data_IF_476687815163
#
_entry.id   IF_476687815163
#
_cell.length_a   1.000
_cell.length_b   1.000
_cell.length_c   1.000
_cell.angle_alpha   90.00
_cell.angle_beta   90.00
_cell.angle_gamma   90.00
#
_symmetry.space_group_name_H-M   'P 1'
#
loop_
_entity.id
_entity.type
_entity.pdbx_description
1 polymer ?
#
# COMPACT_ATOMS: atom_id res chain seq x y z
N UNK A 1 24.88 -8.53 -8.26
CA UNK A 1 24.35 -7.05 -9.55
C UNK A 1 23.65 -7.73 -10.59
N UNK A 2 23.20 -6.88 -11.38
CA UNK A 2 22.09 -7.11 -12.47
C UNK A 2 22.69 -5.84 -13.34
N UNK A 3 22.71 -6.21 -14.56
CA UNK A 3 22.98 -4.96 -15.47
C UNK A 3 21.75 -4.07 -16.12
N UNK A 4 21.12 -3.06 -15.27
CA UNK A 4 19.98 -3.07 -15.71
C UNK A 4 20.04 -1.69 -15.25
N UNK A 5 19.46 -0.42 -16.29
CA UNK A 5 19.50 0.94 -15.50
C UNK A 5 18.39 1.09 -14.89
N UNK A 6 18.08 2.31 -13.77
CA UNK A 6 17.51 2.90 -12.92
C UNK A 6 16.16 3.19 -13.76
N UNK A 7 16.12 3.71 -14.75
CA UNK A 7 14.50 3.54 -15.80
C UNK A 7 14.06 2.22 -15.86
N UNK A 8 14.79 1.52 -16.17
CA UNK A 8 14.49 0.08 -16.44
C UNK A 8 14.10 -0.65 -15.56
N UNK A 9 14.36 -0.92 -14.48
CA UNK A 9 13.80 -0.88 -13.11
C UNK A 9 12.47 -0.13 -13.14
N UNK A 10 11.94 1.56 -13.17
CA UNK A 10 11.26 1.72 -12.84
C UNK A 10 9.92 1.58 -13.42
N UNK A 11 10.64 1.32 -15.03
CA UNK A 11 9.24 1.15 -16.01
C UNK A 11 8.77 -0.53 -16.01
N UNK A 12 9.61 -1.14 -16.15
CA UNK A 12 9.13 -2.79 -15.40
C UNK A 12 8.58 -2.91 -13.97
N UNK A 13 9.00 -2.19 -13.03
CA UNK A 13 7.88 -2.32 -11.38
C UNK A 13 6.69 -1.68 -12.10
N UNK A 14 6.72 -0.14 -12.72
CA UNK A 14 5.02 0.24 -12.74
C UNK A 14 4.07 -0.31 -13.71
N UNK A 15 4.77 -1.37 -14.51
CA UNK A 15 4.61 -2.56 -15.55
C UNK A 15 3.98 -3.56 -14.71
N UNK A 16 4.58 -3.61 -13.73
CA UNK A 16 3.92 -5.54 -13.05
C UNK A 16 3.85 -5.39 -11.42
N UNK A 17 3.50 -4.13 -11.48
CA UNK A 17 3.58 -3.39 -9.62
C UNK A 17 2.86 -5.03 -8.94
N UNK A 18 1.65 -5.22 -9.55
CA UNK A 18 0.84 -6.13 -8.56
C UNK A 18 1.43 -7.07 -8.64
N UNK A 19 2.33 -7.64 -9.23
CA UNK A 19 3.14 -8.84 -9.14
C UNK A 19 4.04 -9.03 -8.38
N UNK A 20 4.95 -8.52 -7.92
CA UNK A 20 5.98 -7.92 -6.83
C UNK A 20 5.59 -8.12 -5.70
N UNK A 21 3.85 -7.81 -5.52
CA UNK A 21 3.39 -7.80 -3.86
C UNK A 21 2.96 -9.60 -3.75
N UNK A 22 3.57 -9.15 -2.11
CA UNK A 22 3.07 -10.80 -1.58
C UNK A 22 1.68 -11.24 -1.71
N UNK A 23 1.51 -12.49 -1.53
CA UNK A 23 0.76 -13.30 -1.19
C UNK A 23 -0.50 -12.88 -0.81
N UNK A 24 -1.46 -12.66 -1.15
CA UNK A 24 -2.90 -12.26 -0.48
C UNK A 24 -2.98 -10.79 -0.32
N UNK A 25 -2.40 -9.86 -0.65
CA UNK A 25 -3.14 -8.48 -1.12
C UNK A 25 -2.72 -8.41 -2.80
N UNK A 26 -3.98 -7.44 -2.87
CA UNK A 26 -4.43 -7.59 -4.08
C UNK A 26 -4.58 -6.57 -4.72
N UNK A 27 -3.65 -5.66 -5.35
CA UNK A 27 -3.76 -4.31 -6.14
C UNK A 27 -4.39 -4.41 -7.56
N UNK A 28 -5.28 -3.83 -7.72
CA UNK A 28 -6.06 -3.40 -8.98
C UNK A 28 -5.87 -2.13 -9.60
N UNK A 29 -5.00 -2.00 -10.71
CA UNK A 29 -3.84 -1.14 -11.20
C UNK A 29 -5.11 0.35 -11.80
N UNK A 30 -4.98 1.09 -12.10
CA UNK A 30 -5.62 1.90 -13.15
C UNK A 30 -5.65 1.45 -14.53
N UNK A 31 -7.13 1.68 -15.08
CA UNK A 31 -6.52 1.64 -16.72
C UNK A 31 -5.84 1.79 -17.54
N UNK A 32 -5.66 3.34 -17.09
CA UNK A 32 -4.71 4.13 -17.76
C UNK A 32 -2.63 3.84 -17.06
N UNK A 33 -2.48 3.00 -16.09
CA UNK A 33 -1.20 3.08 -15.59
C UNK A 33 -0.85 3.30 -14.40
N UNK A 34 0.21 3.87 -14.27
CA UNK A 34 0.68 4.41 -13.26
C UNK A 34 0.75 5.73 -13.54
N UNK A 35 -0.39 6.82 -13.94
CA UNK A 35 -0.01 7.78 -14.32
C UNK A 35 -1.00 8.51 -13.18
N UNK A 36 -0.01 10.19 -13.23
CA UNK A 36 -0.42 11.15 -12.10
C UNK A 36 -2.02 11.34 -12.12
N UNK A 37 -2.43 11.52 -10.47
CA UNK A 37 -4.03 11.45 -10.42
C UNK A 37 -4.95 9.76 -10.95
N UNK A 38 -4.56 9.18 -10.95
CA UNK A 38 -5.08 7.87 -11.21
C UNK A 38 -5.10 7.44 -9.89
N UNK A 39 -6.31 6.23 -9.83
CA UNK A 39 -6.64 5.83 -8.32
C UNK A 39 -6.55 4.34 -8.97
N UNK A 40 -5.84 3.23 -7.87
CA UNK A 40 -5.89 2.06 -8.10
C UNK A 40 -6.74 1.76 -6.26
N UNK A 41 -7.44 0.31 -6.96
CA UNK A 41 -7.94 -0.58 -5.94
C UNK A 41 -7.20 -1.28 -5.13
N UNK A 42 -7.24 -1.26 -3.82
CA UNK A 42 -6.35 -2.24 -2.87
C UNK A 42 -7.45 -3.32 -2.14
N UNK A 43 -7.33 -4.42 -1.90
CA UNK A 43 -7.98 -5.06 -1.43
C UNK A 43 -6.94 -6.00 -0.55
N UNK A 44 -7.19 -5.97 0.74
CA UNK A 44 -6.27 -7.01 1.45
C UNK A 44 -7.50 -7.44 2.98
N UNK A 45 -6.68 -8.27 3.57
CA UNK A 45 -7.35 -8.84 4.72
C UNK A 45 -6.33 -8.24 6.09
N UNK A 46 -7.25 -7.61 6.62
CA UNK A 46 -7.04 -7.35 8.42
C UNK A 46 -6.80 -8.66 9.17
N UNK A 47 -6.03 -8.15 10.70
CA UNK A 47 -6.06 -9.48 11.54
C UNK A 47 -7.84 -9.38 12.06
N UNK A 48 -7.97 -11.13 12.24
CA UNK A 48 -9.49 -11.02 12.61
C UNK A 48 -10.42 -11.62 11.15
N UNK A 49 -9.59 -11.49 9.99
CA UNK A 49 -10.52 -11.83 8.96
C UNK A 49 -10.90 -11.06 8.29
N UNK A 50 -11.24 -9.90 8.34
CA UNK A 50 -11.86 -8.43 8.01
C UNK A 50 -11.07 -8.40 6.68
N UNK A 51 -11.78 -7.79 5.91
CA UNK A 51 -11.78 -7.73 4.57
C UNK A 51 -11.44 -5.85 4.89
N UNK A 52 -10.46 -5.36 4.22
CA UNK A 52 -9.81 -4.43 3.75
C UNK A 52 -10.24 -3.90 2.48
N UNK A 53 -11.19 -2.94 2.18
CA UNK A 53 -11.39 -2.48 0.99
C UNK A 53 -10.98 -0.68 1.18
N UNK A 54 -9.71 -0.15 -0.30
CA UNK A 54 -8.72 0.86 0.01
C UNK A 54 -8.61 1.17 -1.23
N UNK A 55 -8.19 2.14 -1.23
CA UNK A 55 -6.82 2.75 -2.62
C UNK A 55 -5.98 3.46 -2.27
N UNK A 56 -5.53 3.71 -3.58
CA UNK A 56 -4.20 4.64 -3.63
C UNK A 56 -4.45 5.41 -4.55
N UNK A 57 -3.59 7.12 -4.72
CA UNK A 57 -3.76 7.76 -5.66
C UNK A 57 -2.09 8.16 -6.26
N UNK A 58 -2.17 8.12 -7.32
CA UNK A 58 -0.50 8.20 -8.17
C UNK A 58 -0.80 9.64 -7.56
N UNK A 59 0.31 9.79 -6.98
CA UNK A 59 0.59 11.98 -6.77
C UNK A 59 1.66 11.78 -7.88
N UNK A 60 2.83 11.00 -8.03
CA UNK A 60 3.85 11.20 -8.72
C UNK A 60 4.02 10.34 -10.08
N UNK A 61 4.73 10.73 -11.12
CA UNK A 61 5.30 9.16 -11.58
C UNK A 61 6.19 9.84 -12.58
N UNK A 62 7.22 9.31 -12.97
CA UNK A 62 7.92 10.02 -13.64
C UNK A 62 9.11 8.12 -14.31
N UNK A 63 10.56 8.86 -15.17
CA UNK A 63 10.95 7.69 -15.37
C UNK A 63 11.89 7.15 -14.44
N UNK A 64 12.35 7.88 -12.94
CA UNK A 64 12.59 7.39 -12.36
C UNK A 64 12.50 7.27 -11.07
N UNK A 65 11.22 7.59 -10.85
CA UNK A 65 10.35 7.03 -9.44
C UNK A 65 8.88 7.12 -9.77
N UNK A 66 8.50 6.98 -9.40
CA UNK A 66 6.47 6.86 -9.07
C UNK A 66 6.11 6.88 -7.29
N UNK A 67 4.93 7.79 -7.24
CA UNK A 67 4.83 8.35 -5.47
C UNK A 67 3.81 7.85 -5.75
N UNK A 68 2.70 6.82 -4.61
CA UNK A 68 1.15 6.53 -3.93
C UNK A 68 0.90 7.34 -2.88
N UNK A 69 -0.19 8.03 -2.77
CA UNK A 69 -0.60 8.41 -1.78
C UNK A 69 -2.25 7.71 -1.40
N UNK A 70 -2.13 7.54 0.12
CA UNK A 70 -2.91 6.91 0.54
C UNK A 70 -4.41 8.12 0.81
N UNK A 71 -5.60 7.04 0.17
CA UNK A 71 -6.81 7.82 0.53
C UNK A 71 -7.19 8.28 1.95
N UNK A 72 -8.43 8.91 2.23
CA UNK A 72 -8.90 9.04 3.50
C UNK A 72 -9.65 8.12 4.40
N UNK A 73 -9.55 7.50 5.33
CA UNK A 73 -9.85 6.08 5.98
C UNK A 73 -9.13 5.27 5.65
N UNK A 74 -7.91 4.89 4.82
CA UNK A 74 -6.78 4.38 4.76
C UNK A 74 -6.07 3.70 6.56
N UNK A 75 -5.36 2.63 6.37
CA UNK A 75 -5.07 2.24 7.39
C UNK A 75 -4.05 3.35 8.19
N UNK A 76 -3.41 3.75 6.69
CA UNK A 76 -2.66 4.96 7.33
C UNK A 76 -2.65 6.53 6.60
N UNK A 77 -2.05 7.81 6.79
CA UNK A 77 -2.44 8.76 5.93
C UNK A 77 -0.96 8.56 5.70
N UNK A 78 -0.37 8.97 4.28
CA UNK A 78 0.90 8.89 3.88
C UNK A 78 1.24 8.86 2.18
N UNK A 79 2.53 9.06 2.47
CA UNK A 79 2.90 8.20 0.69
C UNK A 79 3.92 7.73 0.61
N UNK A 80 4.33 6.87 -0.42
CA UNK A 80 5.26 6.06 -0.31
C UNK A 80 5.60 6.59 -1.97
N UNK A 81 7.14 6.47 -1.95
CA UNK A 81 7.84 6.84 -3.30
C UNK A 81 8.73 5.64 -3.50
N UNK A 82 8.59 5.09 -5.14
CA UNK A 82 8.86 3.91 -5.33
C UNK A 82 10.68 4.83 -5.90
N UNK A 83 11.63 4.44 -6.55
CA UNK A 83 12.28 5.17 -7.33
C UNK A 83 13.41 4.22 -7.42
N UNK A 84 14.23 4.66 -8.76
CA UNK A 84 15.66 3.59 -8.44
C UNK A 84 16.48 4.72 -9.06
N UNK A 85 18.47 4.39 -8.77
CA UNK A 85 19.20 5.08 -8.77
C UNK A 85 20.70 4.24 -8.97
N UNK A 86 21.65 4.97 -9.85
CA UNK A 86 23.12 4.29 -9.80
C UNK A 86 23.51 4.89 -8.07
N UNK A 87 24.28 3.90 -7.66
CA UNK A 87 24.83 4.46 -6.14
C UNK A 87 26.58 3.38 -6.41
N UNK A 88 27.44 3.96 -6.61
CA UNK A 88 28.96 3.43 -6.88
C UNK A 88 29.04 2.30 -7.76
N UNK A 89 27.91 2.47 -8.46
CA UNK A 89 27.91 1.90 -10.31
C UNK A 89 27.39 0.55 -10.05
N UNK A 90 25.95 0.71 -8.97
CA UNK A 90 25.02 -0.57 -9.03
C UNK A 90 23.80 0.65 -8.64
N UNK A 91 23.21 -0.63 -9.78
CA UNK A 91 21.55 0.13 -9.91
C UNK A 91 20.64 -0.42 -8.43
N UNK A 92 20.67 0.59 -7.36
CA UNK A 92 19.43 0.73 -6.42
C UNK A 92 18.07 0.72 -6.31
N UNK A 93 17.20 0.01 -6.28
CA UNK A 93 15.67 0.18 -6.21
C UNK A 93 15.39 0.18 -4.85
N UNK A 94 14.60 1.47 -4.62
CA UNK A 94 14.38 1.99 -3.03
C UNK A 94 12.81 2.18 -3.13
N UNK A 95 12.04 1.71 -1.72
CA UNK A 95 10.47 2.08 -1.31
C UNK A 95 10.79 3.16 0.10
N UNK A 96 10.45 4.72 -0.65
CA UNK A 96 10.75 5.42 0.91
C UNK A 96 9.34 5.56 1.35
N UNK A 97 8.78 5.04 2.68
CA UNK A 97 7.44 5.12 3.35
C UNK A 97 7.17 6.37 4.40
N UNK A 98 6.70 7.50 4.12
CA UNK A 98 6.02 8.15 5.03
C UNK A 98 4.83 8.05 5.07
N UNK A 99 4.55 7.34 6.62
CA UNK A 99 3.12 7.22 6.68
C UNK A 99 2.74 7.81 8.49
N UNK A 100 1.76 8.07 8.79
CA UNK A 100 1.17 7.97 10.07
C UNK A 100 0.19 7.33 10.41
N UNK A 101 -0.60 7.04 11.18
CA UNK A 101 -2.12 6.36 11.39
C UNK A 101 -3.03 7.49 11.42
N UNK A 102 -4.31 6.74 10.42
CA UNK A 102 -5.06 7.93 9.99
C UNK A 102 -6.41 8.04 11.10
N UNK A 103 -6.41 7.57 12.17
CA UNK A 103 -7.13 7.56 13.39
C UNK A 103 -6.71 7.11 14.82
N UNK A 104 -7.22 6.46 15.62
CA UNK A 104 -6.82 6.07 17.02
C UNK A 104 -7.05 5.14 16.76
N UNK A 105 -7.61 3.84 15.99
CA UNK A 105 -7.82 2.86 16.15
C UNK A 105 -7.00 2.08 14.98
N UNK A 106 -7.29 2.55 14.23
CA UNK A 106 -5.37 2.57 13.48
C UNK A 106 -4.14 3.09 14.21
N UNK A 107 -3.97 3.52 14.58
CA UNK A 107 -2.69 4.16 16.00
C UNK A 107 -2.58 3.01 16.53
N UNK A 108 -3.45 2.53 17.19
CA UNK A 108 -3.28 1.21 18.03
C UNK A 108 -2.76 0.08 17.32
N UNK A 109 -3.60 -0.36 16.21
CA UNK A 109 -3.53 -1.69 15.36
C UNK A 109 -1.85 -1.30 14.50
N UNK A 110 -1.44 -0.55 14.45
CA UNK A 110 0.06 0.00 13.80
C UNK A 110 1.11 -0.60 15.04
N UNK A 111 0.71 0.05 16.09
CA UNK A 111 1.58 -0.17 17.63
C UNK A 111 1.67 -1.72 17.62
N UNK A 112 0.22 -2.33 17.62
CA UNK A 112 0.40 -3.64 17.87
C UNK A 112 0.96 -4.43 17.42
N UNK A 113 1.91 -4.26 15.99
CA UNK A 113 2.69 -4.99 14.95
C UNK A 113 2.45 -4.24 13.36
N UNK A 114 1.12 -3.61 13.00
CA UNK A 114 0.99 -3.10 12.22
C UNK A 114 2.23 -2.73 11.22
N UNK A 115 2.87 -1.65 12.16
CA UNK A 115 4.21 -1.73 11.14
C UNK A 115 5.11 -2.32 10.78
N UNK A 116 5.10 -3.36 11.49
CA UNK A 116 6.01 -4.60 11.40
C UNK A 116 5.36 -5.46 9.98
N UNK A 117 4.13 -5.97 10.23
CA UNK A 117 3.68 -6.16 8.77
C UNK A 117 4.00 -5.19 7.62
N UNK A 118 3.31 -3.76 7.62
CA UNK A 118 3.75 -2.90 6.94
C UNK A 118 5.58 -3.42 6.13
N UNK A 119 6.51 -3.15 7.06
CA UNK A 119 7.94 -3.36 6.70
C UNK A 119 8.32 -4.58 5.89
N UNK A 120 7.43 -5.71 6.46
CA UNK A 120 7.46 -6.77 6.33
C UNK A 120 7.18 -7.14 4.35
N UNK A 121 5.81 -6.13 4.07
CA UNK A 121 5.05 -6.33 2.74
C UNK A 121 5.86 -5.97 2.02
N UNK A 122 7.16 -4.62 2.37
CA UNK A 122 8.12 -3.78 1.53
C UNK A 122 8.99 -4.52 1.20
N UNK A 123 9.43 -5.27 2.20
CA UNK A 123 10.71 -6.09 2.26
C UNK A 123 10.83 -6.82 1.29
N UNK A 124 9.14 -7.90 1.21
CA UNK A 124 8.71 -8.59 0.16
C UNK A 124 8.78 -8.39 -1.26
N UNK A 125 8.29 -7.16 -1.43
CA UNK A 125 7.53 -6.37 -2.67
C UNK A 125 9.22 -6.02 -2.96
N UNK A 126 10.08 -5.45 -2.75
CA UNK A 126 11.88 -5.36 -2.74
C UNK A 126 12.15 -6.28 -3.49
N UNK A 127 12.35 -8.06 -2.59
CA UNK A 127 12.71 -9.26 -2.80
C UNK A 127 12.41 -9.41 -3.90
N UNK A 128 10.94 -9.62 -4.06
CA UNK A 128 10.32 -10.24 -5.27
C UNK A 128 10.58 -9.29 -6.90
N UNK A 129 11.16 -7.84 -6.38
CA UNK A 129 11.46 -7.10 -7.70
C UNK A 129 13.09 -7.50 -7.89
N UNK A 130 13.94 -8.03 -6.88
CA UNK A 130 15.06 -8.16 -7.64
C UNK A 130 15.15 -9.09 -7.88
N UNK A 131 14.75 -10.39 -7.05
CA UNK A 131 14.26 -11.69 -7.82
C UNK A 131 14.02 -11.86 -9.30
N UNK A 132 13.09 -10.87 -9.58
CA UNK A 132 12.83 -10.46 -11.12
C UNK A 132 14.14 -10.42 -11.88
N UNK A 133 14.71 -9.56 -11.59
CA UNK A 133 16.20 -9.48 -12.03
C UNK A 133 17.36 -10.68 -11.48
N UNK A 134 16.92 -11.45 -10.88
CA UNK A 134 17.51 -12.90 -10.96
C UNK A 134 18.69 -12.11 -9.70
N UNK A 135 19.12 -11.20 -8.82
CA UNK A 135 19.15 -10.57 -7.98
C UNK A 135 18.70 -11.56 -6.33
N UNK A 136 19.33 -11.36 -5.58
CA UNK A 136 19.03 -11.92 -4.33
C UNK A 136 19.94 -11.94 -3.01
N UNK A 137 19.86 -10.53 -3.26
CA UNK A 137 20.47 -9.76 -1.92
C UNK A 137 19.50 -9.13 -0.97
N UNK A 138 19.76 -9.28 0.21
CA UNK A 138 18.78 -8.60 1.20
C UNK A 138 18.77 -7.28 1.57
N UNK A 139 17.34 -6.99 1.31
CA UNK A 139 16.94 -6.18 1.44
C UNK A 139 17.70 -4.72 2.83
N UNK A 140 17.82 -3.96 2.54
CA UNK A 140 18.24 -3.28 3.61
C UNK A 140 17.53 -2.02 3.80
N UNK A 141 17.21 -1.88 5.23
CA UNK A 141 15.69 -1.45 5.92
C UNK A 141 16.31 0.13 7.05
N UNK A 142 15.81 1.29 6.86
CA UNK A 142 16.46 1.93 7.77
C UNK A 142 15.17 1.86 8.25
N UNK A 143 14.96 2.61 9.62
CA UNK A 143 13.68 3.19 10.21
C UNK A 143 13.42 4.50 11.32
N UNK A 144 12.78 5.60 11.05
CA UNK A 144 13.30 6.66 11.90
C UNK A 144 11.45 6.96 12.00
N UNK A 145 11.63 6.97 13.52
CA UNK A 145 10.54 7.10 13.82
C UNK A 145 10.13 9.03 14.14
N UNK A 146 9.54 9.56 13.11
CA UNK A 146 9.37 11.19 12.95
C UNK A 146 8.89 12.38 14.12
N UNK A 147 8.08 11.83 14.56
CA UNK A 147 7.20 11.64 15.51
C UNK A 147 6.46 10.74 16.56
N UNK A 148 6.84 10.90 17.11
CA UNK A 148 6.05 10.11 18.66
C UNK A 148 4.78 10.07 19.02
N UNK A 149 4.27 11.32 18.67
CA UNK A 149 3.05 11.71 19.46
C UNK A 149 2.05 11.02 19.37
N UNK A 150 0.91 10.77 19.81
CA UNK A 150 -0.86 10.52 19.64
C UNK A 150 -1.72 11.70 19.11
N UNK A 151 -2.05 11.36 18.13
CA UNK A 151 -2.97 12.09 17.57
C UNK A 151 -4.47 11.82 18.00
N UNK A 152 -4.29 12.21 19.30
CA UNK A 152 -5.94 12.03 19.86
C UNK A 152 -6.76 12.89 19.62
N UNK A 153 -6.49 13.95 19.23
CA UNK A 153 -7.26 15.29 18.94
C UNK A 153 -7.92 15.16 17.59
N UNK A 154 -7.73 13.79 16.47
CA UNK A 154 -8.16 13.63 15.48
C UNK A 154 -9.26 11.89 15.41
N UNK A 155 -10.04 11.94 16.88
CA UNK A 155 -10.84 11.46 16.66
C UNK A 155 -11.83 10.79 15.73
N UNK A 156 -12.24 12.34 15.25
CA UNK A 156 -13.34 12.04 14.57
C UNK A 156 -13.24 11.08 13.02
N UNK A 157 -11.56 11.04 13.03
CA UNK A 157 -11.73 10.07 11.43
C UNK A 157 -12.16 8.70 11.29
N UNK A 158 -12.39 7.86 12.87
CA UNK A 158 -12.59 7.09 12.82
C UNK A 158 -14.06 7.00 11.95
N UNK A 159 -14.82 8.07 12.06
CA UNK A 159 -16.17 7.89 10.83
C UNK A 159 -15.58 7.38 9.53
N UNK A 160 -14.07 7.77 9.09
CA UNK A 160 -13.86 7.70 7.55
C UNK A 160 -13.17 6.05 7.60
N UNK A 161 -12.94 5.33 8.63
CA UNK A 161 -12.06 4.17 8.63
C UNK A 161 -12.53 3.10 7.85
N UNK A 162 -11.81 2.41 6.88
CA UNK A 162 -12.04 1.83 5.71
C UNK A 162 -12.41 0.34 6.49
N UNK A 163 -11.59 -0.01 7.40
CA UNK A 163 -12.25 -1.71 8.20
C UNK A 163 -13.48 -1.60 8.75
N UNK A 164 -13.07 0.04 9.64
CA UNK A 164 -15.09 -0.24 9.96
C UNK A 164 -15.75 -0.53 9.00
N UNK A 165 -15.60 0.54 7.83
CA UNK A 165 -16.83 0.33 7.00
C UNK A 165 -16.71 -0.63 6.13
N UNK A 166 -15.62 -1.56 5.94
CA UNK A 166 -15.84 -3.18 4.64
C UNK A 166 -15.81 -3.91 6.16
N UNK A 167 -16.05 -3.92 7.57
CA UNK A 167 -16.48 -4.70 8.36
C UNK A 167 -18.01 -4.67 8.25
N UNK A 168 -19.04 -3.60 8.35
CA UNK A 168 -19.94 -3.40 8.77
C UNK A 168 -20.45 -3.58 7.46
N UNK A 169 -20.00 -3.10 6.28
CA UNK A 169 -20.75 -3.70 4.97
C UNK A 169 -20.80 -5.56 4.60
N UNK A 170 -19.84 -6.28 5.12
CA UNK A 170 -19.82 -7.59 5.13
C UNK A 170 -20.50 -7.94 6.33
N UNK A 171 -21.03 -7.84 7.15
CA UNK A 171 -22.00 -7.78 8.49
C UNK A 171 -23.42 -7.55 7.87
N UNK A 172 -23.61 -6.86 7.35
CA UNK A 172 -24.90 -6.68 6.60
C UNK A 172 -25.23 -6.77 5.60
N UNK A 173 -24.26 -7.57 4.33
CA UNK A 173 -24.67 -8.65 3.64
C UNK A 173 -25.86 -9.65 3.60
N UNK A 174 -26.30 -9.93 4.45
CA UNK A 174 -27.55 -10.75 4.31
C UNK A 174 -28.65 -10.63 4.23
N UNK A 175 -28.77 -9.01 4.54
CA UNK A 175 -29.81 -8.47 5.43
C UNK A 175 -30.18 -7.05 3.64
N UNK A 176 -28.70 -7.02 2.67
CA UNK A 176 -29.01 -6.31 1.67
C UNK A 176 -29.75 -7.96 0.59
N UNK A 177 -29.07 -8.85 0.60
CA UNK A 177 -29.39 -9.86 -0.34
C UNK A 177 -30.85 -10.25 -0.23
N UNK A 178 -31.18 -9.96 0.64
CA UNK A 178 -32.92 -10.02 1.43
C UNK A 178 -33.36 -8.92 0.80
N UNK A 179 -32.89 -7.63 0.86
CA UNK A 179 -33.95 -6.64 0.10
C UNK A 179 -33.78 -6.15 -0.68
N UNK A 180 -32.87 -6.64 -1.76
CA UNK A 180 -32.52 -6.69 -3.48
C UNK A 180 -33.64 -7.38 -3.73
N UNK A 181 -33.55 -8.94 -3.49
CA UNK A 181 -34.71 -10.27 -3.55
C UNK A 181 -35.98 -9.65 -3.34
N UNK A 182 -36.54 -9.08 -2.20
CA UNK A 182 -37.75 -8.42 -2.15
C UNK A 182 -38.18 -6.86 -3.15
N UNK A 183 -37.20 -6.36 -4.12
CA UNK A 183 -37.19 -5.70 -4.85
C UNK A 183 -37.15 -5.61 -6.19
N UNK A 184 -37.53 -7.15 -6.28
CA UNK A 184 -37.33 -7.70 -7.45
C UNK A 184 -38.57 -8.87 -7.93
N UNK A 185 -39.29 -8.73 -6.67
CA UNK A 185 -40.99 -9.02 -6.94
C UNK A 185 -41.64 -8.15 -6.76
#
# INVERSE_FOLDING_TARGET
DAEVTPVEVIKTWKENYKDFWPEGNLFYAPLAGITPGEVALISGSLPGGVKLSTGVMVLYADDESFSLMTPEGHPFSGWITFSSFEEEGTTVAQAQVLMRANDPLYEMGLRMGGHKMENEMWRKTLENLAAHFGVNEPVEMNLVCVDPKLQWSHYRNIWHNAGIRSAIYTIAAPLRWRRNRARQD
#
